data_IF_782815625021
#
_entry.id   IF_782815625021
#
_cell.length_a   1.000
_cell.length_b   1.000
_cell.length_c   1.000
_cell.angle_alpha   90.00
_cell.angle_beta   90.00
_cell.angle_gamma   90.00
#
_symmetry.space_group_name_H-M   'P 1'
#
loop_
_entity.id
_entity.type
_entity.pdbx_description
1 polymer ?
#
# COMPACT_ATOMS: atom_id res chain seq x y z
N UNK A 1 -17.75 8.68 -26.89
CA UNK A 1 -17.26 7.97 -25.76
C UNK A 1 -16.96 6.65 -25.98
N UNK A 2 -15.80 6.42 -25.96
CA UNK A 2 -15.67 4.87 -26.61
C UNK A 2 -16.22 3.66 -25.52
N UNK A 3 -16.20 2.53 -25.51
CA UNK A 3 -16.97 1.21 -24.92
C UNK A 3 -15.93 1.41 -23.33
N UNK A 4 -14.63 1.19 -24.15
CA UNK A 4 -13.19 1.31 -23.02
C UNK A 4 -13.55 2.72 -21.89
N UNK A 5 -13.71 3.82 -22.55
CA UNK A 5 -13.84 4.66 -21.91
C UNK A 5 -15.13 4.84 -20.92
N UNK A 6 -16.12 4.05 -21.23
CA UNK A 6 -17.44 4.12 -20.59
C UNK A 6 -17.11 2.69 -18.97
N UNK A 7 -16.53 1.77 -19.12
CA UNK A 7 -15.52 0.63 -18.31
C UNK A 7 -14.90 1.55 -17.44
N UNK A 8 -13.89 2.01 -18.17
CA UNK A 8 -13.32 3.10 -17.06
C UNK A 8 -13.88 4.03 -16.01
N UNK A 9 -14.76 4.89 -16.86
CA UNK A 9 -15.05 5.56 -16.11
C UNK A 9 -15.71 4.89 -14.48
N UNK A 10 -16.85 3.89 -14.81
CA UNK A 10 -17.93 3.21 -14.23
C UNK A 10 -16.87 2.03 -13.24
N UNK A 11 -15.64 1.86 -13.27
CA UNK A 11 -14.21 0.87 -12.58
C UNK A 11 -13.97 1.99 -11.66
N UNK A 12 -13.58 2.85 -12.38
CA UNK A 12 -13.00 4.06 -11.12
C UNK A 12 -14.03 5.55 -10.38
N UNK A 13 -15.40 5.18 -10.57
CA UNK A 13 -16.57 5.41 -9.91
C UNK A 13 -16.86 4.39 -8.40
N UNK A 14 -16.88 3.13 -9.20
CA UNK A 14 -16.79 1.89 -8.39
C UNK A 14 -15.52 2.42 -7.18
N UNK A 15 -14.05 2.54 -7.38
CA UNK A 15 -12.93 2.56 -6.58
C UNK A 15 -13.54 3.91 -5.94
N UNK A 16 -13.61 4.86 -6.43
CA UNK A 16 -14.22 5.89 -5.20
C UNK A 16 -15.49 5.78 -4.44
N UNK A 17 -16.41 4.84 -5.08
CA UNK A 17 -17.25 4.86 -4.00
C UNK A 17 -17.06 3.19 -2.66
N UNK A 18 -16.03 2.63 -3.63
CA UNK A 18 -15.00 1.65 -2.14
C UNK A 18 -14.61 2.54 -1.12
N UNK A 19 -13.74 3.54 -1.44
CA UNK A 19 -13.14 4.52 -0.41
C UNK A 19 -14.07 5.24 0.60
N UNK A 20 -15.11 5.66 -0.24
CA UNK A 20 -15.97 6.75 0.37
C UNK A 20 -17.20 5.86 1.43
N UNK A 21 -17.73 4.34 0.93
CA UNK A 21 -17.98 3.09 2.05
C UNK A 21 -16.88 2.79 3.15
N UNK A 22 -15.49 2.89 2.83
CA UNK A 22 -14.80 2.53 4.00
C UNK A 22 -14.86 3.60 5.20
N UNK A 23 -14.88 5.14 4.24
CA UNK A 23 -15.13 6.08 5.37
C UNK A 23 -16.58 6.49 6.11
N UNK A 24 -17.45 6.19 5.22
CA UNK A 24 -18.69 6.34 6.12
C UNK A 24 -19.13 4.98 6.68
N UNK A 25 -18.35 4.21 6.52
CA UNK A 25 -19.27 2.98 7.59
C UNK A 25 -18.28 3.72 9.07
N UNK A 26 -19.04 4.20 10.34
CA UNK A 26 -18.54 4.62 11.25
C UNK A 26 -18.22 2.78 11.70
N UNK A 27 -16.57 2.98 11.90
CA UNK A 27 -16.31 1.57 13.08
C UNK A 27 -16.31 2.05 14.52
N UNK A 28 -17.36 1.13 15.15
CA UNK A 28 -17.27 1.54 16.93
C UNK A 28 -15.71 1.38 17.27
N UNK A 29 -15.28 1.54 18.34
CA UNK A 29 -13.98 1.28 19.43
C UNK A 29 -13.76 0.23 19.11
N UNK A 30 -14.40 -0.79 18.93
CA UNK A 30 -13.53 -2.17 18.17
C UNK A 30 -13.04 -1.84 17.37
N UNK A 31 -11.67 -2.68 17.91
CA UNK A 31 -10.39 -2.82 16.65
C UNK A 31 -10.68 -3.92 15.50
N UNK A 32 -11.64 -5.00 16.01
CA UNK A 32 -12.12 -5.91 14.96
C UNK A 32 -13.08 -5.42 13.74
N UNK A 33 -13.92 -4.62 14.30
CA UNK A 33 -14.72 -3.80 13.11
C UNK A 33 -14.13 -3.42 12.02
N UNK A 34 -12.83 -2.47 12.45
CA UNK A 34 -12.20 -1.84 11.57
C UNK A 34 -11.06 -2.94 10.66
N UNK A 35 -10.52 -3.89 11.05
CA UNK A 35 -10.33 -4.70 10.79
C UNK A 35 -11.16 -5.44 9.15
N UNK A 36 -12.46 -5.91 9.60
CA UNK A 36 -13.29 -6.49 8.55
C UNK A 36 -13.59 -5.80 7.77
N UNK A 37 -13.80 -4.40 8.13
CA UNK A 37 -14.27 -3.14 7.26
C UNK A 37 -13.13 -2.79 6.18
N UNK A 38 -12.23 -2.76 6.50
CA UNK A 38 -10.85 -3.00 5.75
C UNK A 38 -10.84 -4.11 4.81
N UNK A 39 -10.95 -5.21 5.00
CA UNK A 39 -10.66 -6.64 4.27
C UNK A 39 -11.74 -6.61 3.34
N UNK A 40 -13.30 -6.02 3.68
CA UNK A 40 -14.79 -6.41 2.74
C UNK A 40 -14.30 -4.99 1.78
N UNK A 41 -14.11 -3.79 2.01
CA UNK A 41 -14.01 -2.45 0.98
C UNK A 41 -12.96 -2.72 0.23
N UNK A 42 -11.85 -2.85 0.67
CA UNK A 42 -10.28 -3.04 -0.03
C UNK A 42 -9.91 -4.18 -0.89
N UNK A 43 -10.19 -5.54 -0.07
CA UNK A 43 -10.16 -6.31 -0.91
C UNK A 43 -11.54 -7.35 -1.06
N UNK A 44 -12.42 -7.66 -1.11
CA UNK A 44 -13.40 -8.67 -1.29
C UNK A 44 -14.10 -7.83 -2.15
N UNK A 45 -14.41 -6.40 -1.90
CA UNK A 45 -15.58 -5.71 -3.16
C UNK A 45 -15.07 -5.70 -4.50
N UNK A 46 -13.33 -5.26 -4.12
CA UNK A 46 -12.75 -5.14 -5.40
C UNK A 46 -12.93 -6.79 -6.33
N UNK A 47 -12.28 -7.99 -5.44
CA UNK A 47 -12.22 -9.02 -5.89
C UNK A 47 -13.38 -9.67 -6.82
N UNK A 48 -15.00 -9.46 -6.30
CA UNK A 48 -16.13 -9.60 -6.19
C UNK A 48 -16.27 -8.86 -7.89
N UNK A 49 -15.94 -7.65 -8.47
CA UNK A 49 -16.29 -6.12 -9.11
C UNK A 49 -15.30 -7.05 -10.30
N UNK A 50 -14.25 -7.39 -9.71
CA UNK A 50 -13.53 -8.15 -10.87
C UNK A 50 -13.50 -9.51 -11.46
N UNK A 51 -14.53 -10.08 -10.96
CA UNK A 51 -14.34 -11.42 -10.84
C UNK A 51 -16.25 -11.62 -11.51
N UNK A 52 -16.88 -11.14 -11.31
CA UNK A 52 -18.58 -10.85 -11.90
C UNK A 52 -19.23 -9.47 -12.71
N UNK A 53 -18.24 -8.29 -12.47
CA UNK A 53 -18.63 -7.13 -13.46
C UNK A 53 -17.92 -7.40 -14.83
N UNK A 54 -16.67 -7.30 -13.89
CA UNK A 54 -15.39 -7.74 -14.95
C UNK A 54 -15.18 -8.77 -16.17
N UNK A 55 -15.85 -9.50 -15.18
CA UNK A 55 -15.29 -11.08 -15.73
C UNK A 55 -14.01 -11.47 -15.71
N UNK A 56 -13.04 -10.87 -15.76
CA UNK A 56 -11.07 -10.56 -15.70
C UNK A 56 -10.92 -12.00 -14.62
N UNK A 57 -9.57 -12.29 -15.02
CA UNK A 57 -9.16 -13.07 -13.87
C UNK A 57 -8.39 -12.31 -13.06
N UNK A 58 -8.28 -13.54 -11.92
CA UNK A 58 -7.30 -12.84 -10.62
C UNK A 58 -5.85 -12.28 -11.34
N UNK A 59 -5.39 -13.09 -12.52
CA UNK A 59 -3.77 -12.32 -12.80
C UNK A 59 -4.16 -10.39 -13.56
N UNK A 60 -5.67 -9.77 -13.74
CA UNK A 60 -5.99 -8.84 -13.98
C UNK A 60 -5.43 -7.82 -12.75
N UNK A 61 -5.13 -8.05 -12.00
CA UNK A 61 -5.42 -7.30 -10.43
C UNK A 61 -4.05 -8.05 -9.70
N UNK A 62 -2.69 -8.51 -10.80
CA UNK A 62 -1.43 -8.37 -10.35
C UNK A 62 -1.30 -9.70 -9.33
N UNK A 63 -1.93 -10.84 -9.61
CA UNK A 63 -2.14 -11.60 -9.28
C UNK A 63 -1.15 -12.92 -10.32
N UNK A 64 0.41 -12.81 -10.38
CA UNK A 64 1.07 -13.08 -11.87
C UNK A 64 2.14 -14.27 -10.91
N UNK A 65 2.08 -15.16 -11.60
CA UNK A 65 3.23 -16.59 -10.85
C UNK A 65 4.23 -16.20 -10.70
N UNK A 66 5.01 -16.28 -9.69
CA UNK A 66 6.60 -16.06 -9.26
C UNK A 66 7.40 -16.29 -10.18
N UNK A 67 7.09 -16.93 -11.81
CA UNK A 67 8.26 -17.54 -12.27
C UNK A 67 7.84 -16.29 -13.63
N UNK A 68 7.31 -15.38 -13.38
CA UNK A 68 7.88 -13.93 -14.22
C UNK A 68 8.98 -13.20 -13.66
N UNK A 69 9.62 -13.67 -13.01
CA UNK A 69 11.10 -12.74 -12.52
C UNK A 69 11.50 -12.68 -13.61
N UNK A 70 11.84 -10.99 -13.59
CA UNK A 70 13.07 -10.67 -14.28
C UNK A 70 14.42 -10.14 -13.42
N UNK A 71 15.50 -9.73 -13.95
CA UNK A 71 16.44 -9.18 -13.74
C UNK A 71 16.59 -8.04 -13.35
N UNK A 72 15.59 -7.38 -13.86
CA UNK A 72 15.46 -5.85 -13.83
C UNK A 72 14.65 -5.33 -12.69
N UNK A 73 13.19 -6.51 -12.53
CA UNK A 73 12.67 -6.32 -11.36
C UNK A 73 13.20 -6.07 -10.40
N UNK A 74 14.09 -7.22 -9.91
CA UNK A 74 15.07 -7.48 -8.78
C UNK A 74 15.92 -5.82 -8.49
N UNK A 75 16.61 -5.56 -9.73
CA UNK A 75 17.20 -4.40 -9.71
C UNK A 75 16.43 -2.91 -9.36
N UNK A 76 14.85 -2.81 -9.46
CA UNK A 76 14.10 -1.76 -9.45
C UNK A 76 13.51 -2.14 -8.10
N UNK A 77 13.87 -3.18 -7.63
CA UNK A 77 12.67 -3.76 -6.32
C UNK A 77 14.04 -3.25 -5.31
N UNK A 78 15.65 -3.65 -5.85
CA UNK A 78 16.53 -3.22 -4.54
C UNK A 78 16.81 -1.98 -4.65
N UNK A 79 16.74 -1.22 -5.65
CA UNK A 79 16.80 0.35 -5.71
C UNK A 79 15.56 0.86 -5.26
N UNK A 80 14.35 0.51 -5.02
CA UNK A 80 13.74 1.54 -4.32
C UNK A 80 14.02 0.61 -2.84
N UNK A 81 13.99 -0.23 -2.56
CA UNK A 81 14.34 -0.51 -1.04
C UNK A 81 15.97 0.89 -0.17
N UNK A 82 16.64 0.50 -1.29
CA UNK A 82 18.03 1.60 -1.13
C UNK A 82 17.15 3.12 -0.95
N UNK A 83 16.84 3.55 -1.78
CA UNK A 83 15.95 4.89 -1.93
C UNK A 83 15.10 5.28 -1.05
N UNK A 84 14.26 4.15 -0.99
CA UNK A 84 13.20 4.30 -0.29
C UNK A 84 13.59 4.32 1.70
N UNK A 85 14.52 3.58 1.66
CA UNK A 85 15.78 3.71 3.26
C UNK A 85 16.19 4.74 3.44
N UNK A 86 17.43 5.15 2.39
CA UNK A 86 17.81 6.64 2.23
C UNK A 86 16.53 7.67 2.82
N UNK A 87 15.61 7.94 2.14
CA UNK A 87 14.81 8.82 2.10
C UNK A 87 14.08 8.47 3.45
N UNK A 88 13.57 7.56 4.02
CA UNK A 88 13.31 7.26 5.46
C UNK A 88 14.14 7.38 6.48
N UNK A 89 15.54 7.58 6.47
CA UNK A 89 16.87 7.62 7.72
C UNK A 89 16.80 9.19 7.33
N UNK A 90 16.43 9.87 6.14
CA UNK A 90 16.83 11.48 6.28
C UNK A 90 15.13 12.01 7.37
N UNK A 91 14.15 11.39 6.72
CA UNK A 91 12.92 11.32 7.41
C UNK A 91 12.80 11.71 9.44
N UNK A 92 13.67 10.52 9.19
CA UNK A 92 13.80 10.16 10.70
C UNK A 92 15.08 10.86 11.80
N UNK A 93 15.69 11.34 10.81
CA UNK A 93 17.16 12.53 11.63
C UNK A 93 16.29 13.59 11.49
N UNK A 94 14.88 13.88 10.95
CA UNK A 94 14.31 15.56 11.80
C UNK A 94 13.90 15.28 12.82
N UNK A 95 13.94 16.27 13.36
CA UNK A 95 13.70 15.50 15.35
C UNK A 95 12.02 15.65 15.31
N UNK A 96 11.25 16.78 14.23
CA UNK A 96 9.57 16.87 14.50
C UNK A 96 9.26 15.46 13.49
N UNK A 97 9.80 14.57 12.67
CA UNK A 97 9.14 13.41 11.83
C UNK A 97 9.54 12.14 13.18
N UNK A 98 10.61 12.55 13.90
CA UNK A 98 10.55 11.65 14.84
C UNK A 98 9.35 11.51 16.24
N UNK A 99 9.23 12.50 16.32
CA UNK A 99 8.32 12.67 17.39
C UNK A 99 6.44 12.44 17.00
N UNK A 100 6.41 12.54 15.71
CA UNK A 100 4.88 12.02 15.36
C UNK A 100 5.08 10.44 15.44
N UNK A 101 6.67 9.66 14.72
CA UNK A 101 6.52 8.59 14.89
C UNK A 101 6.32 7.86 16.60
N UNK A 102 6.62 8.44 17.13
CA UNK A 102 6.40 7.83 18.20
C UNK A 102 5.22 7.89 18.97
N UNK A 103 4.13 8.50 18.56
CA UNK A 103 3.09 8.61 19.03
C UNK A 103 2.04 7.64 18.23
N UNK A 104 2.65 6.55 17.69
CA UNK A 104 2.04 5.59 16.90
C UNK A 104 2.73 4.42 17.47
N UNK A 105 3.55 4.39 17.80
CA UNK A 105 4.32 2.98 18.71
C UNK A 105 4.07 2.94 20.09
N UNK A 106 3.59 1.69 20.66
CA UNK A 106 3.46 1.96 22.00
C UNK A 106 4.85 1.24 22.38
N UNK A 107 4.95 2.32 23.96
CA UNK A 107 6.20 1.50 24.37
C UNK A 107 6.44 0.32 24.49
N UNK A 108 5.29 -0.47 24.36
CA UNK A 108 5.77 -1.73 24.82
C UNK A 108 6.29 -3.33 23.49
N UNK A 109 6.20 -2.60 22.23
CA UNK A 109 7.01 -2.82 21.28
C UNK A 109 8.49 -2.12 21.37
N UNK A 110 9.23 -1.44 21.83
CA UNK A 110 10.36 -0.69 21.74
C UNK A 110 11.41 -1.72 22.75
N UNK A 111 11.07 -2.45 23.68
CA UNK A 111 11.41 -2.88 24.70
C UNK A 111 11.48 -4.45 24.16
N UNK A 112 11.11 -5.52 22.90
CA UNK A 112 10.85 -6.33 23.01
C UNK A 112 11.40 -6.81 21.46
N UNK A 113 12.52 -7.60 21.04
CA UNK A 113 12.93 -7.25 19.58
C UNK A 113 11.78 -8.43 19.03
N UNK A 114 11.13 -9.25 19.80
CA UNK A 114 10.77 -10.63 19.25
C UNK A 114 9.07 -10.17 19.28
N UNK A 115 8.98 -9.43 20.07
CA UNK A 115 7.34 -8.52 20.12
C UNK A 115 6.85 -7.45 19.12
N UNK A 116 8.05 -6.62 18.99
CA UNK A 116 8.33 -5.75 17.28
C UNK A 116 8.02 -6.87 16.18
N UNK A 117 9.05 -7.59 15.93
CA UNK A 117 8.69 -8.69 14.51
C UNK A 117 7.52 -9.38 14.67
N UNK A 118 6.62 -9.94 15.54
CA UNK A 118 5.76 -10.40 15.91
C UNK A 118 4.43 -9.56 15.32
N UNK A 119 4.54 -8.12 15.64
CA UNK A 119 4.01 -6.96 15.73
C UNK A 119 4.02 -6.64 14.02
N UNK A 120 5.02 -6.42 13.45
CA UNK A 120 5.82 -6.39 11.56
C UNK A 120 4.82 -7.35 10.93
N UNK A 121 4.85 -8.31 10.80
CA UNK A 121 4.22 -9.51 10.04
C UNK A 121 2.75 -9.78 10.67
N UNK A 122 2.24 -9.80 11.80
CA UNK A 122 0.60 -9.79 12.08
C UNK A 122 0.24 -8.82 11.67
N UNK A 123 -0.09 -7.74 11.99
CA UNK A 123 -0.19 -5.93 11.43
C UNK A 123 0.02 -5.39 10.79
N UNK A 124 1.53 -4.93 10.44
CA UNK A 124 1.83 -4.17 9.33
C UNK A 124 1.73 -4.97 8.16
N UNK A 125 2.47 -6.05 7.87
CA UNK A 125 2.66 -6.54 6.58
C UNK A 125 1.15 -7.11 6.16
N UNK A 126 -0.16 -7.67 6.39
CA UNK A 126 -1.42 -6.79 6.06
C UNK A 126 -1.83 -6.35 5.85
N UNK A 127 -1.73 -5.24 6.84
CA UNK A 127 -2.38 -3.91 6.01
C UNK A 127 -1.47 -3.56 5.21
N UNK A 128 -0.03 -3.28 4.93
CA UNK A 128 0.42 -2.61 3.57
C UNK A 128 -0.02 -3.67 2.28
N UNK A 129 0.18 -4.50 2.52
CA UNK A 129 -0.87 -5.62 1.60
C UNK A 129 -1.93 -5.23 0.88
N UNK A 130 -2.90 -5.46 2.05
CA UNK A 130 -3.79 -4.43 1.27
C UNK A 130 -4.27 -3.21 0.93
N UNK A 131 -3.00 -2.15 1.79
CA UNK A 131 -3.26 -1.03 0.69
C UNK A 131 -2.56 -1.15 -0.48
N UNK A 132 -1.60 -1.80 -0.80
CA UNK A 132 -1.18 -2.45 -2.33
C UNK A 132 -1.79 -2.73 -2.70
N UNK A 133 -3.01 -3.94 -2.29
CA UNK A 133 -3.73 -4.34 -3.35
C UNK A 133 -4.62 -3.66 -4.13
N UNK A 134 -5.60 -2.75 -3.02
CA UNK A 134 -6.50 -1.85 -3.64
C UNK A 134 -6.00 -0.45 -4.38
N UNK A 135 -4.99 -0.23 -4.41
CA UNK A 135 -4.17 0.72 -5.06
C UNK A 135 -3.26 0.44 -6.32
N UNK A 136 -2.39 -0.45 -6.25
CA UNK A 136 -1.42 -1.06 -6.94
C UNK A 136 -2.11 -2.48 -8.16
N UNK A 137 -2.78 -2.99 -7.17
CA UNK A 137 -3.57 -3.98 -7.77
C UNK A 137 -4.87 -3.73 -8.54
N UNK A 138 -6.11 -3.16 -7.62
CA UNK A 138 -7.33 -2.77 -8.03
C UNK A 138 -7.32 -1.76 -9.31
N UNK A 139 -7.52 -0.52 -8.71
CA UNK A 139 -6.93 1.00 -9.49
C UNK A 139 -6.22 0.93 -10.15
N UNK A 140 -4.39 0.81 -10.13
CA UNK A 140 -3.63 0.56 -11.09
C UNK A 140 -4.49 -0.26 -12.92
N UNK A 141 -5.10 -1.62 -12.17
CA UNK A 141 -5.58 -2.32 -13.46
C UNK A 141 -6.71 -1.56 -14.04
N UNK A 142 -7.10 -0.18 -13.88
CA UNK A 142 -7.92 0.00 -14.59
C UNK A 142 -6.96 1.17 -15.62
N UNK A 143 -6.87 0.68 -16.91
CA UNK A 143 -6.52 1.37 -17.98
C UNK A 143 -6.96 2.48 -18.15
N UNK A 144 -6.25 3.82 -18.14
CA UNK A 144 -7.17 5.40 -18.62
C UNK A 144 -6.05 5.31 -20.24
N UNK A 145 -6.86 5.57 -21.08
CA UNK A 145 -6.02 6.11 -22.17
C UNK A 145 -4.82 6.83 -21.93
N UNK A 146 -4.49 7.60 -21.05
CA UNK A 146 -2.60 7.78 -20.37
C UNK A 146 -3.25 7.35 -19.11
N UNK A 147 -1.56 6.79 -19.26
CA UNK A 147 -0.80 6.11 -17.73
C UNK A 147 -0.72 6.74 -16.61
N UNK A 148 0.40 7.98 -16.78
CA UNK A 148 0.05 9.05 -15.78
C UNK A 148 -1.25 9.05 -15.30
N UNK A 149 -2.44 9.30 -15.39
CA UNK A 149 -3.77 9.43 -15.22
C UNK A 149 -4.51 8.03 -14.03
N UNK A 150 -4.01 6.76 -14.75
CA UNK A 150 -3.85 5.66 -13.40
C UNK A 150 -3.03 5.88 -12.72
N UNK A 151 -1.65 5.91 -13.02
CA UNK A 151 -0.64 5.91 -11.92
C UNK A 151 -1.29 7.21 -10.81
N UNK A 152 -1.79 8.47 -11.13
CA UNK A 152 -2.01 9.71 -10.12
C UNK A 152 -3.22 8.98 -9.28
N UNK A 153 -4.26 8.40 -10.24
CA UNK A 153 -5.51 7.62 -9.29
C UNK A 153 -4.91 6.78 -8.24
N UNK A 154 -3.90 6.22 -8.68
CA UNK A 154 -3.40 4.87 -8.01
C UNK A 154 -2.96 5.54 -6.45
N UNK A 155 -1.85 6.64 -6.95
CA UNK A 155 -0.82 7.41 -5.91
C UNK A 155 -1.71 8.10 -4.71
N UNK A 156 -3.11 8.80 -5.54
CA UNK A 156 -3.75 9.35 -4.46
C UNK A 156 -4.82 8.27 -3.83
N UNK A 157 -5.35 7.59 -4.05
CA UNK A 157 -5.79 6.17 -3.41
C UNK A 157 -4.88 5.82 -2.09
N UNK A 158 -3.50 5.37 -2.67
CA UNK A 158 -2.39 5.02 -1.71
C UNK A 158 -2.44 6.01 -0.59
N UNK A 159 -2.14 7.29 -0.94
CA UNK A 159 -1.87 8.64 0.44
C UNK A 159 -2.93 8.60 0.90
N UNK A 160 -4.37 8.50 0.50
CA UNK A 160 -5.84 8.74 1.24
C UNK A 160 -5.84 7.00 2.39
N UNK A 161 -5.46 6.24 2.25
CA UNK A 161 -5.37 4.84 2.47
C UNK A 161 -4.41 4.61 3.52
N UNK A 162 -3.12 5.05 3.19
CA UNK A 162 -2.30 5.54 4.32
C UNK A 162 -2.15 6.48 5.20
N UNK A 163 -2.52 7.68 5.04
CA UNK A 163 -3.29 8.91 5.66
C UNK A 163 -3.84 8.37 7.25
N UNK A 164 -5.08 7.22 6.47
CA UNK A 164 -6.36 7.11 8.07
C UNK A 164 -5.72 6.25 8.57
N UNK A 165 -4.16 5.65 8.80
CA UNK A 165 -3.86 4.46 9.51
C UNK A 165 -2.43 5.71 10.16
N UNK A 166 -2.33 6.29 9.48
CA UNK A 166 -0.56 7.18 10.11
C UNK A 166 -1.36 8.59 10.89
N UNK A 167 -2.25 9.02 10.13
CA UNK A 167 -2.68 10.38 10.74
C UNK A 167 -1.13 11.57 10.32
N UNK A 168 -0.11 10.77 9.55
CA UNK A 168 0.97 12.39 9.74
C UNK A 168 1.42 12.23 7.79
N UNK A 169 1.23 13.01 7.26
CA UNK A 169 2.28 12.95 5.76
C UNK A 169 3.99 12.38 6.10
N UNK A 170 3.99 12.60 7.02
CA UNK A 170 5.94 12.54 6.92
C UNK A 170 6.37 11.01 7.32
N UNK A 171 5.08 10.29 7.74
CA UNK A 171 5.29 9.02 8.26
C UNK A 171 4.76 8.31 6.63
N UNK A 172 3.95 9.08 5.65
CA UNK A 172 3.70 8.07 4.49
C UNK A 172 4.49 8.62 3.54
N UNK A 173 5.54 9.25 3.58
CA UNK A 173 6.27 9.94 2.93
C UNK A 173 7.21 9.14 1.84
N UNK A 174 8.09 8.03 3.26
CA UNK A 174 9.14 7.24 2.44
C UNK A 174 8.71 6.21 2.09
N UNK A 175 7.14 5.89 2.34
CA UNK A 175 6.61 4.83 1.39
C UNK A 175 5.66 5.27 0.38
N UNK A 176 6.02 6.15 -0.73
CA UNK A 176 6.21 7.07 -1.99
C UNK A 176 7.16 6.92 -2.64
N UNK A 177 8.69 6.56 -2.03
CA UNK A 177 9.53 6.36 -3.09
C UNK A 177 9.75 5.23 -3.44
N UNK A 178 9.15 3.87 -2.95
CA UNK A 178 8.75 2.70 -3.47
C UNK A 178 7.77 2.66 -4.39
N UNK A 179 6.74 3.30 -4.28
CA UNK A 179 5.58 3.57 -5.00
C UNK A 179 6.16 3.85 -6.81
N UNK A 180 6.80 4.79 -6.26
CA UNK A 180 7.59 5.64 -7.67
C UNK A 180 8.05 4.50 -8.60
N UNK A 181 9.43 3.98 -7.92
CA UNK A 181 10.18 2.49 -8.22
C UNK A 181 9.28 1.80 -9.18
N UNK A 182 8.00 0.86 -8.31
CA UNK A 182 7.01 0.20 -8.57
C UNK A 182 6.74 0.57 -10.08
N UNK A 183 6.26 2.06 -9.98
CA UNK A 183 5.45 1.75 -11.83
C UNK A 183 7.14 1.18 -13.21
N UNK A 184 8.06 1.05 -12.63
CA UNK A 184 9.01 0.46 -13.69
C UNK A 184 8.96 -0.81 -13.22
N UNK A 185 8.45 -1.26 -12.16
CA UNK A 185 8.25 -3.06 -12.25
C UNK A 185 7.36 -3.84 -13.16
N UNK A 186 6.69 -2.14 -13.75
CA UNK A 186 5.77 -2.78 -14.93
C UNK A 186 5.50 -3.59 -15.60
N UNK A 187 6.68 -4.62 -15.77
CA UNK A 187 6.60 -5.86 -16.11
C UNK A 187 6.37 -7.32 -16.28
N UNK A 188 6.56 -7.22 -14.51
CA UNK A 188 6.11 -8.10 -13.70
C UNK A 188 4.99 -8.19 -12.92
N UNK A 189 3.73 -6.62 -12.93
CA UNK A 189 2.71 -7.03 -12.42
C UNK A 189 2.34 -7.75 -11.19
N UNK A 190 3.40 -8.35 -10.16
CA UNK A 190 3.02 -9.26 -9.06
C UNK A 190 2.95 -8.02 -7.53
N UNK A 191 2.10 -7.92 -7.11
CA UNK A 191 1.46 -7.36 -5.61
C UNK A 191 2.60 -7.95 -4.73
N UNK A 192 2.37 -8.83 -5.02
CA UNK A 192 3.24 -9.68 -3.79
C UNK A 192 4.86 -8.86 -3.42
N UNK A 193 5.42 -9.17 -4.48
CA UNK A 193 6.97 -8.21 -4.22
C UNK A 193 6.45 -6.86 -4.22
N UNK A 194 5.44 -6.05 -4.55
CA UNK A 194 5.44 -4.32 -4.27
C UNK A 194 5.31 -4.66 -3.19
N UNK A 195 3.78 -5.28 -2.41
CA UNK A 195 3.91 -5.36 -0.80
C UNK A 195 4.95 -5.96 -0.34
N UNK A 196 5.96 -6.65 -0.52
CA UNK A 196 6.94 -6.80 0.10
C UNK A 196 8.23 -5.80 0.05
N UNK A 197 8.50 -5.04 -1.25
CA UNK A 197 9.19 -3.79 -0.94
C UNK A 197 8.28 -3.00 -0.11
N UNK A 198 7.38 -2.22 -0.01
CA UNK A 198 6.92 -1.40 1.28
C UNK A 198 7.15 -2.03 2.77
N UNK A 199 6.80 -3.23 2.73
CA UNK A 199 6.84 -3.90 4.47
C UNK A 199 8.39 -3.77 4.34
N UNK A 200 9.30 -3.83 3.83
CA UNK A 200 10.53 -4.63 4.00
C UNK A 200 10.75 -3.09 4.58
N UNK A 201 10.21 -1.64 3.24
CA UNK A 201 10.87 -0.51 3.92
C UNK A 201 10.44 0.15 5.15
N UNK A 202 8.99 -0.45 5.36
CA UNK A 202 8.42 -0.29 6.83
C UNK A 202 8.95 -0.70 8.00
N UNK A 203 10.02 -1.89 7.90
CA UNK A 203 10.58 -2.93 9.11
C UNK A 203 11.73 -1.94 9.11
N UNK A 204 12.58 -1.30 7.79
CA UNK A 204 13.39 -0.40 8.38
C UNK A 204 13.07 0.87 8.85
N UNK A 205 12.19 1.17 8.56
CA UNK A 205 11.81 2.70 9.01
C UNK A 205 11.45 2.49 10.73
N UNK A 206 10.83 1.47 10.89
CA UNK A 206 10.41 1.10 12.45
C UNK A 206 11.34 0.51 13.17
N UNK A 207 12.27 0.15 12.62
CA UNK A 207 13.38 -0.53 12.96
C UNK A 207 14.59 1.18 13.52
N UNK A 208 14.55 1.86 12.45
CA UNK A 208 15.67 2.71 12.58
C UNK A 208 14.68 3.50 13.96
N UNK A 209 13.42 4.03 13.78
CA UNK A 209 13.00 4.49 14.76
C UNK A 209 12.91 3.95 15.94
N UNK A 210 12.90 2.58 16.13
CA UNK A 210 12.95 1.61 17.66
C UNK A 210 14.70 1.91 18.39
N UNK A 211 15.61 2.09 17.36
CA UNK A 211 16.88 2.24 17.73
C UNK A 211 17.23 3.59 18.00
N UNK A 212 16.54 4.31 17.13
CA UNK A 212 17.01 5.90 17.87
C UNK A 212 16.46 6.23 19.37
N UNK A 213 15.54 5.16 20.10
CA UNK A 213 14.91 5.40 20.94
C UNK A 213 15.63 4.69 22.11
N UNK A 214 16.25 3.58 21.91
CA UNK A 214 16.75 2.31 22.86
C UNK A 214 18.08 3.09 23.22
#
# INVERSE_FOLDING_TARGET
MTYEMKKNIISTGFAIGCLVLYFLFPVGNLKFQIFFSIITFLCFLPLLYTKIILKENAQFLGFLPFSTFNLRSLFFLISSIILGGLFAFFVVTLEWGVQKYLDVLSATILYNFGAFLIYQFVFVAPMVFLVTFFSWGFVYAIKWEREIYTFLIALVSYMILLYSFYSSLWIILPFLVPTFFVQKIRDGKNILYMSGAVFVIALIIDTLVVKAFS
#
